data_IF_214716605229
#
_entry.id   IF_214716605229
#
_cell.length_a   1.000
_cell.length_b   1.000
_cell.length_c   1.000
_cell.angle_alpha   90.00
_cell.angle_beta   90.00
_cell.angle_gamma   90.00
#
_symmetry.space_group_name_H-M   'P 1'
#
loop_
_entity.id
_entity.type
_entity.pdbx_description
1 polymer ?
#
# COMPACT_ATOMS: atom_id res chain seq x y z
N UNK A 1 -18.00 20.14 4.26
CA UNK A 1 -15.81 19.42 4.55
C UNK A 1 -15.50 20.81 4.72
N UNK A 2 -15.28 22.01 3.97
CA UNK A 2 -14.34 22.98 4.55
C UNK A 2 -14.27 22.96 6.36
N UNK A 3 -15.16 23.31 6.32
CA UNK A 3 -15.52 23.87 8.06
C UNK A 3 -14.42 22.44 8.84
N UNK A 4 -15.15 21.11 8.39
CA UNK A 4 -14.21 20.37 9.34
C UNK A 4 -12.87 20.59 9.53
N UNK A 5 -12.34 20.38 8.65
CA UNK A 5 -10.95 20.56 8.01
C UNK A 5 -10.02 21.80 8.64
N UNK A 6 -10.93 23.04 8.48
CA UNK A 6 -11.03 24.57 10.16
C UNK A 6 -10.75 23.88 11.10
N UNK A 7 -11.56 23.12 11.64
CA UNK A 7 -11.93 22.62 13.08
C UNK A 7 -10.24 21.47 13.75
N UNK A 8 -10.03 21.41 11.99
CA UNK A 8 -8.36 20.08 12.64
C UNK A 8 -7.23 21.26 12.86
N UNK A 9 -7.08 22.67 13.25
CA UNK A 9 -5.91 23.53 13.55
C UNK A 9 -6.90 24.13 14.63
N UNK A 10 -7.88 24.03 14.92
CA UNK A 10 -8.63 24.40 16.39
C UNK A 10 -8.28 23.89 17.37
N UNK A 11 -7.85 22.24 17.15
CA UNK A 11 -7.88 21.57 18.33
C UNK A 11 -6.23 21.04 18.30
N UNK A 12 -5.61 21.85 19.31
CA UNK A 12 -4.12 21.99 19.85
C UNK A 12 -3.41 20.33 19.67
N UNK A 13 -4.15 18.95 19.72
CA UNK A 13 -3.59 17.99 19.84
C UNK A 13 -3.28 17.10 18.92
N UNK A 14 -4.36 17.82 18.38
CA UNK A 14 -4.43 16.96 16.60
C UNK A 14 -3.77 18.09 15.62
N UNK A 15 -3.69 19.24 15.55
CA UNK A 15 -2.91 20.39 14.92
C UNK A 15 -1.33 19.68 15.52
N UNK A 16 -0.27 19.44 16.51
CA UNK A 16 0.12 18.94 16.60
C UNK A 16 0.79 17.61 15.91
N UNK A 17 0.21 16.89 16.05
CA UNK A 17 0.09 15.21 15.07
C UNK A 17 -0.10 15.96 13.90
N UNK A 18 -0.75 16.27 13.31
CA UNK A 18 -0.80 16.93 11.84
C UNK A 18 0.34 17.40 11.60
N UNK A 19 1.31 18.62 12.09
CA UNK A 19 2.31 19.12 11.91
C UNK A 19 3.54 18.31 12.10
N UNK A 20 3.63 17.84 13.23
CA UNK A 20 4.31 16.15 13.11
C UNK A 20 4.51 15.33 11.80
N UNK A 21 3.53 14.79 11.59
CA UNK A 21 3.45 14.14 10.39
C UNK A 21 3.74 15.01 9.36
N UNK A 22 3.71 15.87 8.80
CA UNK A 22 4.03 16.99 8.00
C UNK A 22 5.25 17.12 7.79
N UNK A 23 6.07 17.33 9.07
CA UNK A 23 7.34 17.76 9.75
C UNK A 23 8.00 16.31 8.89
N UNK A 24 7.61 15.49 9.46
CA UNK A 24 8.28 14.28 8.66
C UNK A 24 8.16 13.74 7.39
N UNK A 25 7.40 14.29 6.83
CA UNK A 25 7.13 14.00 5.18
C UNK A 25 8.64 14.87 4.60
N UNK A 26 8.48 16.15 4.80
CA UNK A 26 9.52 16.76 5.34
C UNK A 26 10.62 16.46 5.06
N UNK A 27 11.08 16.08 6.06
CA UNK A 27 12.27 15.54 6.19
C UNK A 27 12.54 14.44 5.33
N UNK A 28 11.56 12.87 5.05
CA UNK A 28 11.31 11.77 4.18
C UNK A 28 11.94 12.82 2.84
N UNK A 29 11.03 13.68 2.06
CA UNK A 29 11.30 14.82 0.97
C UNK A 29 12.97 15.53 0.50
N UNK A 30 13.16 15.76 1.93
CA UNK A 30 14.46 16.76 1.69
C UNK A 30 15.84 15.31 1.47
N UNK A 31 15.78 14.16 2.20
CA UNK A 31 16.43 13.15 2.00
C UNK A 31 16.50 11.94 0.65
N UNK A 32 15.04 12.40 0.22
CA UNK A 32 15.14 11.65 -1.39
C UNK A 32 15.64 12.89 -2.49
N UNK A 33 16.52 14.28 -1.53
CA UNK A 33 17.51 14.87 -2.78
C UNK A 33 18.66 14.52 -2.57
N UNK A 34 19.32 13.63 -1.33
CA UNK A 34 20.53 13.43 -1.07
C UNK A 34 20.74 12.23 -2.33
N UNK A 35 22.05 12.22 -3.14
CA UNK A 35 22.22 11.50 -4.09
C UNK A 35 23.53 10.30 -3.36
N UNK A 36 23.28 9.18 -3.60
CA UNK A 36 24.17 7.67 -3.19
C UNK A 36 25.62 8.54 -3.97
N UNK A 37 26.70 8.63 -2.88
CA UNK A 37 27.91 8.92 -4.06
C UNK A 37 28.62 8.19 -4.35
N UNK A 38 29.39 8.31 -5.58
CA UNK A 38 30.17 7.22 -6.83
C UNK A 38 29.20 6.76 -7.70
N UNK A 39 27.78 7.60 -7.77
CA UNK A 39 27.38 7.08 -9.37
C UNK A 39 27.29 8.44 -10.23
N UNK A 40 27.09 7.79 -11.59
CA UNK A 40 26.91 8.58 -12.29
C UNK A 40 25.60 9.50 -13.10
N UNK A 41 25.21 10.05 -11.90
CA UNK A 41 23.51 10.44 -12.76
C UNK A 41 23.12 11.03 -13.80
N UNK A 42 23.72 11.24 -14.86
CA UNK A 42 23.12 11.80 -16.00
C UNK A 42 22.98 10.49 -16.69
N UNK A 43 24.02 9.17 -17.22
CA UNK A 43 23.71 8.03 -17.74
C UNK A 43 22.94 7.07 -17.12
N UNK A 44 22.61 7.15 -15.58
CA UNK A 44 21.29 6.53 -14.71
C UNK A 44 19.85 6.56 -15.45
N UNK A 45 19.90 7.83 -15.12
CA UNK A 45 18.58 8.86 -16.31
C UNK A 45 17.95 8.32 -17.56
N UNK A 46 19.27 7.97 -18.05
CA UNK A 46 18.79 7.79 -19.30
C UNK A 46 18.35 6.40 -19.77
N UNK A 47 19.03 5.41 -18.93
CA UNK A 47 18.63 3.87 -18.58
C UNK A 47 17.54 4.16 -17.79
N UNK A 48 17.04 4.78 -17.13
CA UNK A 48 15.68 4.88 -16.52
C UNK A 48 14.62 5.17 -17.52
N UNK A 49 14.47 6.03 -18.43
CA UNK A 49 14.06 6.59 -19.74
C UNK A 49 13.75 5.39 -20.60
N UNK A 50 14.51 4.77 -21.08
CA UNK A 50 15.23 3.79 -22.00
C UNK A 50 13.82 2.23 -21.41
N UNK A 51 14.01 2.13 -19.93
CA UNK A 51 13.45 0.97 -18.90
C UNK A 51 12.41 1.02 -18.48
N UNK A 52 11.35 2.36 -18.89
CA UNK A 52 10.40 2.47 -17.98
C UNK A 52 9.57 1.55 -17.92
N UNK A 53 9.32 0.92 -18.67
CA UNK A 53 8.28 -0.22 -18.31
C UNK A 53 8.79 -1.69 -17.84
N UNK A 54 10.35 -1.58 -17.05
CA UNK A 54 10.87 -3.03 -16.65
C UNK A 54 10.40 -3.03 -14.93
N UNK A 55 10.90 -3.75 -14.57
CA UNK A 55 10.41 -3.99 -13.26
C UNK A 55 11.22 -2.90 -12.19
N UNK A 56 12.90 -2.46 -12.83
CA UNK A 56 13.30 -1.23 -11.97
C UNK A 56 12.41 -0.04 -11.90
N UNK A 57 11.43 -0.17 -13.21
CA UNK A 57 10.42 1.11 -13.46
C UNK A 57 9.66 1.22 -12.53
N UNK A 58 8.86 -0.18 -11.92
CA UNK A 58 7.82 -0.25 -11.15
C UNK A 58 8.50 -0.24 -9.92
N UNK A 59 9.97 -0.61 -9.60
CA UNK A 59 10.64 -0.51 -7.70
C UNK A 59 10.55 0.93 -7.56
N UNK A 60 10.92 1.69 -8.78
CA UNK A 60 11.37 3.01 -8.74
C UNK A 60 9.84 4.08 -8.77
N UNK A 61 8.93 3.85 -8.82
CA UNK A 61 7.01 4.08 -8.67
C UNK A 61 6.97 3.83 -7.37
N UNK A 62 7.27 2.60 -6.80
CA UNK A 62 6.68 2.58 -5.51
C UNK A 62 7.68 3.46 -4.53
N UNK A 63 8.61 3.73 -5.19
CA UNK A 63 10.09 4.59 -4.22
C UNK A 63 9.97 6.03 -4.21
N UNK A 64 9.40 6.20 -5.53
CA UNK A 64 8.44 7.55 -5.70
C UNK A 64 9.69 8.66 -6.35
N UNK A 65 10.07 7.54 -7.02
CA UNK A 65 11.46 8.17 -8.57
C UNK A 65 12.86 8.39 -7.32
N UNK A 66 13.08 7.52 -6.40
CA UNK A 66 14.32 7.71 -5.71
C UNK A 66 15.20 6.63 -6.58
N UNK A 67 14.86 6.11 -7.06
CA UNK A 67 15.83 5.11 -7.68
C UNK A 67 16.13 5.31 -8.83
N UNK A 68 15.71 5.95 -9.76
CA UNK A 68 16.16 6.72 -11.00
C UNK A 68 17.03 7.31 -10.79
N UNK A 69 16.84 8.55 -9.48
CA UNK A 69 18.29 9.32 -8.95
C UNK A 69 19.23 8.65 -7.99
N UNK A 70 19.28 7.69 -7.96
CA UNK A 70 20.33 6.94 -6.55
C UNK A 70 20.36 7.61 -5.63
N UNK A 71 19.06 8.05 -5.21
CA UNK A 71 19.08 8.33 -3.26
C UNK A 71 19.85 7.87 -2.77
N UNK A 72 20.10 8.24 -1.27
CA UNK A 72 20.03 7.64 -0.37
C UNK A 72 18.66 6.69 0.17
N UNK A 73 17.66 6.96 -0.21
CA UNK A 73 16.39 6.58 -0.24
C UNK A 73 15.86 5.80 -1.55
N UNK A 74 17.37 5.28 -1.94
CA UNK A 74 16.67 4.61 -3.63
C UNK A 74 15.58 3.38 -3.11
N UNK A 75 16.60 2.17 -2.09
CA UNK A 75 15.27 1.38 -1.61
C UNK A 75 14.30 1.63 -1.65
N UNK A 76 13.88 2.55 -0.75
CA UNK A 76 12.44 3.45 -0.20
C UNK A 76 12.42 2.11 0.67
N UNK A 77 10.78 1.75 0.75
CA UNK A 77 10.27 1.48 2.30
C UNK A 77 9.99 -0.25 1.84
N UNK A 78 10.74 -0.98 0.35
CA UNK A 78 10.39 -2.03 0.16
C UNK A 78 10.78 -2.98 0.72
N UNK A 79 12.39 -3.02 1.35
CA UNK A 79 12.71 -3.94 2.76
C UNK A 79 11.96 -4.08 3.56
N UNK A 80 11.38 -3.23 4.14
CA UNK A 80 10.63 -3.40 5.38
C UNK A 80 9.22 -3.81 4.84
N UNK A 81 8.81 -3.67 3.81
CA UNK A 81 7.42 -3.91 3.68
C UNK A 81 7.66 -5.79 3.66
N UNK A 82 8.78 -6.03 2.44
CA UNK A 82 9.03 -7.37 2.32
C UNK A 82 9.19 -8.16 4.18
N UNK A 83 9.91 -7.86 4.34
CA UNK A 83 10.10 -8.33 5.97
C UNK A 83 8.62 -8.37 6.66
N UNK A 84 7.99 -7.42 6.72
CA UNK A 84 6.49 -7.37 7.47
C UNK A 84 5.26 -8.58 6.87
N UNK A 85 5.58 -8.90 5.91
CA UNK A 85 5.32 -9.85 4.96
C UNK A 85 5.64 -11.11 5.40
N UNK A 86 7.33 -11.04 5.21
CA UNK A 86 7.57 -12.67 5.96
C UNK A 86 6.96 -13.12 6.82
N UNK A 87 6.97 -12.16 8.65
CA UNK A 87 6.75 -11.80 10.02
C UNK A 87 5.63 -12.49 9.97
N UNK A 88 4.54 -11.51 9.13
CA UNK A 88 2.99 -11.95 9.17
C UNK A 88 2.75 -13.36 8.54
N UNK A 89 3.17 -13.99 7.46
CA UNK A 89 3.01 -15.13 6.85
C UNK A 89 3.92 -16.49 7.91
N UNK A 90 4.81 -15.97 8.94
CA UNK A 90 5.59 -17.05 9.33
C UNK A 90 4.72 -16.91 10.77
N UNK A 91 3.75 -15.88 11.22
CA UNK A 91 3.13 -16.25 12.41
C UNK A 91 2.03 -16.40 12.17
N UNK A 92 1.37 -16.83 11.14
CA UNK A 92 0.32 -17.81 10.65
C UNK A 92 0.82 -19.51 10.38
N UNK A 93 2.09 -19.63 10.00
CA UNK A 93 2.57 -21.19 9.83
C UNK A 93 3.50 -21.77 10.89
N UNK A 94 4.06 -20.64 11.60
CA UNK A 94 4.69 -21.47 12.87
C UNK A 94 4.24 -20.46 13.86
N UNK A 95 3.92 -22.25 15.01
CA UNK A 95 2.93 -22.19 15.81
C UNK A 95 3.92 -20.92 16.63
N UNK A 96 4.85 -21.21 17.84
CA UNK A 96 5.83 -20.44 18.28
C UNK A 96 5.65 -19.08 18.45
N UNK A 97 5.61 -18.43 16.84
CA UNK A 97 5.89 -17.14 16.46
C UNK A 97 3.81 -16.93 16.68
N UNK A 98 3.02 -17.47 16.34
CA UNK A 98 1.73 -17.59 16.46
C UNK A 98 1.47 -17.09 18.63
N UNK A 99 2.22 -17.97 19.03
CA UNK A 99 2.11 -18.02 20.55
C UNK A 99 2.59 -16.18 21.11
N UNK A 100 3.45 -16.25 20.40
CA UNK A 100 4.51 -14.89 20.89
C UNK A 100 3.06 -13.52 20.21
N UNK A 101 2.49 -13.72 19.21
CA UNK A 101 1.39 -12.73 18.55
C UNK A 101 0.23 -12.60 20.07
N UNK A 102 0.18 -13.72 20.19
CA UNK A 102 -0.82 -13.98 21.60
C UNK A 102 -0.94 -13.48 22.24
N UNK A 103 0.59 -12.97 22.87
CA UNK A 103 0.48 -12.19 24.17
C UNK A 103 0.47 -10.86 24.31
N UNK A 104 -0.49 -10.76 23.57
CA UNK A 104 -0.95 -8.99 23.38
C UNK A 104 0.54 -8.18 22.94
N UNK A 105 0.59 -6.77 23.83
CA UNK A 105 1.53 -5.88 23.49
C UNK A 105 2.62 -6.41 23.40
N UNK A 106 3.15 -7.12 24.94
CA UNK A 106 4.50 -7.19 24.23
C UNK A 106 4.91 -8.04 23.41
N UNK A 107 4.02 -9.23 22.92
CA UNK A 107 4.32 -10.10 21.99
C UNK A 107 4.59 -9.17 20.46
N UNK A 108 3.85 -8.25 20.30
CA UNK A 108 3.71 -7.68 19.20
C UNK A 108 4.91 -6.86 19.21
N UNK A 109 5.15 -6.27 20.07
CA UNK A 109 6.45 -5.29 19.87
C UNK A 109 8.07 -6.21 19.79
N UNK A 110 7.84 -7.22 20.07
CA UNK A 110 9.01 -8.67 19.48
C UNK A 110 9.04 -8.38 18.66
N UNK A 111 7.43 -8.75 17.86
CA UNK A 111 7.36 -9.32 16.16
C UNK A 111 8.13 -8.18 15.38
N UNK A 112 7.81 -6.81 15.88
CA UNK A 112 8.13 -5.56 15.23
C UNK A 112 10.00 -5.16 15.29
N UNK A 113 10.41 -5.69 16.57
CA UNK A 113 11.59 -5.54 16.25
C UNK A 113 12.23 -6.79 15.81
N UNK A 114 12.01 -8.20 15.56
CA UNK A 114 12.25 -9.03 14.70
C UNK A 114 12.51 -8.40 12.84
N UNK A 115 10.95 -7.53 12.76
CA UNK A 115 10.73 -7.08 11.27
C UNK A 115 11.73 -6.12 11.14
N UNK A 116 12.57 -5.46 12.23
CA UNK A 116 13.48 -4.34 11.96
C UNK A 116 14.56 -4.97 11.50
N UNK A 117 15.08 -5.99 12.44
CA UNK A 117 16.64 -6.54 12.02
C UNK A 117 16.34 -7.37 10.59
N UNK A 118 15.35 -7.98 10.20
CA UNK A 118 15.03 -8.50 9.32
C UNK A 118 14.93 -7.35 7.80
N UNK A 119 14.82 -6.29 8.14
CA UNK A 119 14.92 -4.86 7.39
C UNK A 119 15.84 -4.83 6.59
N UNK A 120 16.91 -4.93 7.83
CA UNK A 120 18.33 -4.22 7.70
C UNK A 120 18.79 -5.22 6.84
N UNK A 121 18.37 -6.50 7.14
CA UNK A 121 19.41 -7.46 6.38
C UNK A 121 18.91 -8.11 4.91
N UNK A 122 17.60 -7.64 4.60
CA UNK A 122 16.85 -7.47 3.42
C UNK A 122 17.44 -6.23 2.76
N UNK A 123 17.70 -4.87 3.37
CA UNK A 123 18.22 -3.64 2.44
C UNK A 123 19.45 -4.19 2.50
N UNK A 124 20.64 -4.73 2.90
CA UNK A 124 21.68 -4.87 2.59
C UNK A 124 22.13 -5.97 1.53
N UNK A 125 21.22 -6.86 1.39
CA UNK A 125 21.08 -8.06 0.68
C UNK A 125 20.37 -7.45 -0.91
N UNK A 126 19.38 -6.65 -0.64
CA UNK A 126 19.17 -5.88 -1.84
C UNK A 126 20.35 -4.49 -2.51
N UNK A 127 21.25 -4.13 -1.55
CA UNK A 127 21.82 -3.05 -1.66
C UNK A 127 22.98 -3.77 -2.85
N UNK A 128 23.20 -5.02 -2.62
CA UNK A 128 24.39 -5.57 -2.75
C UNK A 128 24.21 -6.20 -4.32
N UNK A 129 22.57 -6.25 -4.78
CA UNK A 129 22.09 -6.71 -5.79
C UNK A 129 22.09 -4.76 -6.96
N UNK A 130 22.09 -4.24 -6.51
CA UNK A 130 21.95 -2.67 -7.41
C UNK A 130 23.42 -2.53 -7.33
N UNK A 131 23.99 -2.43 -6.39
CA UNK A 131 25.27 -1.72 -6.38
C UNK A 131 26.50 -2.99 -7.46
N UNK A 132 26.29 -4.09 -7.68
CA UNK A 132 26.23 -5.23 -8.91
C UNK A 132 26.06 -4.61 -10.42
N UNK A 133 24.56 -4.67 -10.47
CA UNK A 133 23.84 -3.68 -11.46
C UNK A 133 24.43 -2.91 -11.94
N UNK A 134 24.64 -1.52 -11.10
CA UNK A 134 25.42 -0.49 -11.38
C UNK A 134 26.96 -0.62 -11.86
N UNK A 135 27.66 -1.51 -11.21
CA UNK A 135 28.97 -1.63 -11.63
C UNK A 135 29.14 -2.23 -12.79
N UNK A 136 27.98 -2.84 -13.67
CA UNK A 136 28.16 -3.97 -14.26
C UNK A 136 27.74 -2.94 -15.40
N UNK A 137 27.09 -2.35 -15.70
CA UNK A 137 26.49 -1.38 -16.11
C UNK A 137 27.41 0.20 -16.62
N UNK A 138 28.27 0.43 -15.87
CA UNK A 138 29.45 1.28 -16.50
C UNK A 138 29.33 2.67 -15.55
N UNK A 139 28.60 2.53 -14.70
CA UNK A 139 27.26 3.77 -13.89
C UNK A 139 28.34 4.36 -13.08
N UNK A 140 29.29 3.42 -12.39
CA UNK A 140 30.06 3.61 -11.50
C UNK A 140 31.43 4.60 -11.96
N UNK A 141 31.52 5.79 -11.46
CA UNK A 141 32.66 6.53 -11.22
C UNK A 141 34.28 5.78 -10.92
N UNK A 142 34.14 5.01 -9.85
CA UNK A 142 35.24 4.54 -9.62
C UNK A 142 34.81 3.18 -9.27
N UNK A 143 34.59 2.08 -10.05
CA UNK A 143 34.17 0.46 -9.97
C UNK A 143 35.39 0.02 -8.86
N UNK A 144 35.19 -0.63 -7.79
CA UNK A 144 35.92 -0.93 -7.06
C UNK A 144 35.21 -1.96 -5.67
N UNK A 145 35.59 -2.64 -4.58
CA UNK A 145 34.89 -3.26 -3.36
C UNK A 145 34.72 -1.72 -2.43
N UNK A 146 35.54 -0.52 -2.53
CA UNK A 146 35.20 0.10 -1.70
C UNK A 146 33.65 1.13 -2.18
N UNK A 147 33.28 1.18 -3.17
CA UNK A 147 32.05 1.67 -3.68
C UNK A 147 31.03 0.47 -3.39
N UNK A 148 31.27 -0.52 -3.66
CA UNK A 148 30.01 -1.59 -3.34
C UNK A 148 29.85 -1.59 -1.70
N UNK A 149 30.68 -1.63 -0.75
CA UNK A 149 30.59 -1.02 0.67
C UNK A 149 29.84 0.18 0.68
N UNK A 150 30.41 1.02 0.52
CA UNK A 150 30.15 2.41 0.30
C UNK A 150 28.38 2.14 0.17
N UNK A 151 27.62 1.52 -1.09
CA UNK A 151 26.65 1.88 -1.50
C UNK A 151 26.00 0.84 -0.45
N UNK A 152 26.76 -0.27 -0.05
CA UNK A 152 25.43 -1.46 0.90
C UNK A 152 25.09 -0.23 2.53
N UNK A 153 26.27 0.58 2.59
CA UNK A 153 26.19 1.42 4.04
C UNK A 153 24.84 2.54 3.62
N UNK A 154 25.15 2.96 2.64
CA UNK A 154 24.19 4.15 2.25
C UNK A 154 22.83 4.07 2.23
N UNK A 155 22.70 2.99 1.21
CA UNK A 155 21.44 2.22 1.14
C UNK A 155 20.42 1.35 2.46
N UNK A 156 21.38 0.74 3.14
CA UNK A 156 21.18 0.25 4.06
C UNK A 156 20.52 0.93 5.07
N UNK A 157 21.45 2.07 5.88
CA UNK A 157 21.09 3.57 6.22
C UNK A 157 20.07 4.13 6.19
N UNK A 158 19.80 4.25 5.01
CA UNK A 158 18.74 5.08 4.23
C UNK A 158 17.61 4.59 4.04
N UNK A 159 17.64 3.06 3.90
CA UNK A 159 15.96 2.52 4.46
C UNK A 159 15.67 1.87 5.92
N UNK A 160 16.45 2.01 6.83
CA UNK A 160 16.72 1.94 8.16
C UNK A 160 15.85 3.42 8.40
N UNK A 161 16.15 4.45 8.09
CA UNK A 161 16.24 5.56 8.45
C UNK A 161 14.96 6.13 8.47
N UNK A 162 14.07 5.61 6.78
CA UNK A 162 13.14 5.40 6.57
C UNK A 162 11.95 4.66 7.45
N UNK A 163 12.56 3.44 7.48
CA UNK A 163 11.78 2.82 8.52
C UNK A 163 11.43 3.36 10.03
N UNK A 164 12.38 3.99 10.71
CA UNK A 164 12.38 4.74 11.49
C UNK A 164 11.17 5.81 11.65
N UNK A 165 11.11 7.05 10.36
CA UNK A 165 10.52 7.72 10.14
C UNK A 165 8.87 7.03 10.28
N UNK A 166 8.64 6.08 9.67
CA UNK A 166 7.79 5.38 9.44
C UNK A 166 7.09 5.12 10.73
N UNK A 167 7.58 4.55 12.02
CA UNK A 167 7.18 4.33 12.80
C UNK A 167 6.67 5.35 13.51
N UNK A 168 7.74 6.30 13.71
CA UNK A 168 7.54 7.92 14.13
C UNK A 168 6.25 8.71 13.98
N UNK A 169 5.53 8.36 12.92
CA UNK A 169 4.61 8.91 12.30
C UNK A 169 3.36 7.88 12.78
N UNK A 170 3.51 6.76 13.10
CA UNK A 170 2.59 5.57 13.23
C UNK A 170 2.42 6.16 14.76
N UNK A 171 3.46 6.32 15.63
CA UNK A 171 3.15 6.20 17.07
C UNK A 171 2.91 7.87 17.47
N UNK A 172 3.06 9.20 16.80
CA UNK A 172 3.24 10.16 17.65
C UNK A 172 2.44 11.00 16.48
N UNK A 173 2.56 11.01 15.22
CA UNK A 173 1.49 11.26 14.18
C UNK A 173 0.00 11.07 13.94
N UNK A 174 -0.25 11.04 13.12
CA UNK A 174 -1.82 10.70 12.33
C UNK A 174 -1.73 9.88 11.03
N UNK A 175 -2.65 8.34 11.07
CA UNK A 175 -2.47 7.39 9.88
C UNK A 175 -1.33 6.65 10.24
N UNK A 176 -1.49 5.70 8.78
CA UNK A 176 -0.07 4.72 8.93
C UNK A 176 1.22 5.09 8.38
N UNK A 177 1.92 5.42 9.23
CA UNK A 177 2.82 6.07 8.60
C UNK A 177 3.79 5.64 7.19
N UNK A 178 3.83 4.18 7.55
CA UNK A 178 4.42 3.33 6.36
C UNK A 178 3.85 3.15 4.76
N UNK A 179 2.29 3.76 5.10
CA UNK A 179 1.21 4.20 4.13
C UNK A 179 1.80 5.61 3.36
N UNK A 180 1.72 6.68 4.44
CA UNK A 180 1.88 7.67 4.36
C UNK A 180 3.06 8.29 3.84
N UNK A 181 4.62 7.26 4.13
CA UNK A 181 5.62 7.32 3.20
C UNK A 181 5.36 7.16 1.43
N UNK A 182 4.48 6.54 1.45
CA UNK A 182 4.61 5.26 0.10
C UNK A 182 3.81 6.64 -0.54
N UNK A 183 2.31 6.86 -0.04
CA UNK A 183 1.74 8.07 -0.41
C UNK A 183 2.47 9.30 -1.22
N UNK A 184 3.24 9.58 0.09
CA UNK A 184 4.42 11.04 -0.27
C UNK A 184 5.26 11.06 -1.45
N UNK A 185 5.97 9.22 -1.60
CA UNK A 185 7.15 9.29 -2.50
C UNK A 185 5.87 9.13 -4.12
N UNK A 186 5.00 8.73 -4.07
CA UNK A 186 3.96 8.94 -5.57
C UNK A 186 3.36 10.07 -5.57
N UNK A 187 2.84 10.87 -4.85
CA UNK A 187 2.70 12.58 -4.99
C UNK A 187 3.47 13.07 -5.16
N UNK A 188 5.03 12.73 -4.99
CA UNK A 188 5.71 13.61 -5.77
C UNK A 188 6.52 13.35 -6.63
N UNK A 189 5.86 12.36 -7.60
CA UNK A 189 6.05 12.08 -8.71
C UNK A 189 4.95 12.75 -9.37
N UNK A 190 3.93 13.12 -9.17
CA UNK A 190 2.79 14.00 -9.95
C UNK A 190 2.97 14.95 -10.75
N UNK A 191 3.82 15.71 -10.06
CA UNK A 191 4.51 16.88 -11.36
C UNK A 191 5.25 16.69 -12.29
N UNK A 192 5.90 15.20 -12.67
CA UNK A 192 6.99 14.67 -13.38
C UNK A 192 5.88 14.19 -14.41
N UNK A 193 4.71 13.31 -14.04
CA UNK A 193 3.71 12.49 -14.74
C UNK A 193 2.81 13.14 -15.88
N UNK A 194 2.62 15.05 -15.03
CA UNK A 194 2.16 15.89 -15.76
C UNK A 194 2.89 16.91 -16.72
N UNK A 195 3.95 16.94 -16.47
CA UNK A 195 5.38 17.42 -17.50
C UNK A 195 5.19 16.61 -18.73
N UNK A 196 5.48 14.87 -19.05
CA UNK A 196 5.37 14.05 -19.73
C UNK A 196 4.23 14.15 -20.54
N UNK A 197 2.79 14.70 -20.08
CA UNK A 197 1.74 14.43 -20.59
C UNK A 197 1.73 16.63 -21.56
N UNK A 198 2.00 16.73 -20.68
CA UNK A 198 2.28 18.57 -21.50
C UNK A 198 3.26 18.36 -22.70
N UNK A 199 4.47 17.47 -22.61
CA UNK A 199 5.60 17.32 -23.89
C UNK A 199 4.60 16.27 -24.80
N UNK A 200 3.80 15.41 -24.82
CA UNK A 200 3.24 14.46 -25.34
C UNK A 200 2.23 15.92 -26.36
N UNK A 201 1.87 16.57 -25.75
CA UNK A 201 0.60 18.08 -26.54
C UNK A 201 1.29 18.50 -26.84
N UNK A 202 2.78 18.50 -26.54
CA UNK A 202 3.43 19.75 -28.02
C UNK A 202 4.18 18.92 -28.78
N UNK A 203 4.67 17.54 -29.09
CA UNK A 203 4.94 16.92 -29.70
C UNK A 203 3.91 15.81 -30.90
N UNK A 204 2.93 16.06 -30.08
CA UNK A 204 1.53 15.58 -31.04
C UNK A 204 1.74 14.20 -31.47
N UNK A 205 2.12 13.84 -30.42
CA UNK A 205 2.27 12.22 -30.00
C UNK A 205 1.52 11.25 -30.91
N UNK A 206 0.11 11.77 -30.88
CA UNK A 206 -0.92 11.00 -31.67
C UNK A 206 -1.64 11.56 -32.48
N UNK A 207 -0.83 12.56 -33.03
CA UNK A 207 -1.52 13.54 -34.63
C UNK A 207 -2.77 13.97 -34.17
N UNK A 208 -3.62 13.96 -35.38
CA UNK A 208 -4.56 14.59 -35.12
C UNK A 208 -5.98 14.55 -34.10
N UNK A 209 -5.18 13.65 -33.27
CA UNK A 209 -6.30 12.87 -32.52
C UNK A 209 -5.30 13.11 -30.62
N UNK A 210 -4.96 13.84 -30.95
CA UNK A 210 -3.90 14.45 -29.65
C UNK A 210 -4.43 14.83 -28.67
N UNK A 211 -5.41 15.62 -29.08
CA UNK A 211 -6.59 16.69 -27.99
C UNK A 211 -7.47 16.02 -27.33
N UNK A 212 -8.47 14.78 -28.19
CA UNK A 212 -9.47 14.06 -28.34
C UNK A 212 -8.48 13.11 -26.69
N UNK A 213 -7.60 12.76 -27.36
CA UNK A 213 -7.22 11.58 -26.34
C UNK A 213 -6.65 12.17 -25.42
N UNK A 214 -6.28 13.27 -24.90
CA UNK A 214 -6.04 13.97 -23.33
C UNK A 214 -7.34 13.66 -22.37
N UNK A 215 -8.39 14.46 -23.21
CA UNK A 215 -9.41 14.93 -22.87
C UNK A 215 -10.16 13.13 -22.42
N UNK A 216 -10.61 11.96 -23.66
CA UNK A 216 -10.67 10.86 -22.91
C UNK A 216 -9.66 9.97 -21.73
N UNK A 217 -8.48 10.34 -21.84
CA UNK A 217 -7.56 9.92 -20.92
C UNK A 217 -7.70 10.55 -19.10
N UNK A 218 -7.83 12.32 -19.37
CA UNK A 218 -8.15 12.73 -17.98
C UNK A 218 -9.43 12.35 -17.30
N UNK A 219 -10.70 12.21 -18.46
CA UNK A 219 -12.16 11.56 -18.00
C UNK A 219 -11.82 10.08 -17.15
N UNK A 220 -10.83 9.52 -17.85
CA UNK A 220 -10.80 8.27 -17.56
C UNK A 220 -10.09 7.83 -16.00
N UNK A 221 -8.96 9.28 -16.18
CA UNK A 221 -8.71 9.31 -14.57
C UNK A 221 -9.45 9.67 -13.24
N UNK A 222 -10.42 10.52 -13.86
CA UNK A 222 -11.42 10.98 -13.15
C UNK A 222 -12.38 9.90 -12.79
N UNK A 223 -12.76 9.32 -13.84
CA UNK A 223 -13.74 7.73 -12.99
C UNK A 223 -13.33 7.17 -12.64
N UNK A 224 -11.52 6.38 -13.06
CA UNK A 224 -10.70 5.76 -12.01
C UNK A 224 -10.78 6.05 -10.65
N UNK A 225 -10.79 7.08 -10.37
CA UNK A 225 -10.37 7.91 -8.97
C UNK A 225 -12.17 7.82 -8.11
N UNK A 226 -13.11 8.36 -9.02
CA UNK A 226 -14.75 8.18 -8.30
C UNK A 226 -14.83 6.75 -7.99
N UNK A 227 -14.17 5.89 -8.36
CA UNK A 227 -14.60 4.25 -8.39
C UNK A 227 -13.82 3.77 -7.49
N UNK A 228 -12.48 4.18 -6.99
CA UNK A 228 -12.01 3.67 -6.60
C UNK A 228 -13.03 4.38 -4.89
N UNK A 229 -12.83 5.84 -4.55
CA UNK A 229 -13.85 6.15 -4.12
C UNK A 229 -15.03 5.77 -3.44
N UNK A 230 -15.97 5.66 -4.46
CA UNK A 230 -17.01 4.91 -4.27
C UNK A 230 -16.86 3.26 -3.69
N UNK A 231 -16.20 2.49 -4.21
CA UNK A 231 -15.63 1.20 -3.66
C UNK A 231 -15.33 1.59 -1.95
N UNK A 232 -14.39 2.10 -1.68
CA UNK A 232 -13.33 2.20 -0.54
C UNK A 232 -14.60 2.81 0.30
N UNK A 233 -15.63 3.29 -0.36
CA UNK A 233 -16.75 3.95 1.10
C UNK A 233 -17.59 2.96 1.30
N UNK A 234 -18.17 1.83 0.24
CA UNK A 234 -18.81 0.87 0.70
C UNK A 234 -18.83 -0.01 1.43
N UNK A 235 -20.07 -0.22 2.54
CA UNK A 235 -19.84 -1.02 2.98
C UNK A 235 -20.85 -1.95 3.86
N UNK A 236 -21.01 -3.71 4.01
CA UNK A 236 -22.00 -4.06 4.07
C UNK A 236 -22.25 -3.91 5.91
N UNK A 237 -23.89 -3.29 6.32
CA UNK A 237 -23.81 -3.31 7.54
C UNK A 237 -25.00 -4.31 7.95
N UNK A 238 -24.12 -4.79 9.27
CA UNK A 238 -25.14 -6.18 9.74
C UNK A 238 -25.68 -5.31 11.21
N UNK A 239 -26.88 -5.48 10.96
CA UNK A 239 -27.94 -5.29 12.41
C UNK A 239 -27.34 -6.23 13.22
N UNK A 240 -27.25 -5.42 14.29
CA UNK A 240 -27.01 -5.48 15.42
C UNK A 240 -27.92 -5.12 17.01
N UNK A 241 -28.33 -6.01 17.15
CA UNK A 241 -29.09 -5.44 18.76
C UNK A 241 -28.60 -5.82 19.98
N UNK A 242 -28.63 -5.21 20.42
CA UNK A 242 -28.21 -5.11 22.03
C UNK A 242 -29.32 -5.75 22.99
N UNK A 243 -29.20 -7.01 24.15
CA UNK A 243 -30.31 -6.87 25.15
C UNK A 243 -30.62 -6.22 25.62
N UNK A 244 -31.52 -5.70 25.76
CA UNK A 244 -32.68 -4.69 26.87
C UNK A 244 -32.41 -5.04 28.42
N UNK A 245 -31.60 -4.03 29.11
CA UNK A 245 -30.75 -3.95 30.55
C UNK A 245 -31.76 -3.07 31.33
N UNK A 246 -32.50 -3.54 32.38
CA UNK A 246 -33.09 -3.48 33.52
C UNK A 246 -31.93 -2.11 34.39
N UNK A 247 -32.31 -0.69 34.75
CA UNK A 247 -31.54 -0.07 35.47
C UNK A 247 -32.53 0.33 36.34
N UNK A 248 -32.41 0.01 37.68
CA UNK A 248 -33.28 0.17 38.77
C UNK A 248 -34.92 -0.16 38.37
N UNK A 249 -35.66 1.03 37.88
CA UNK A 249 -37.34 1.56 37.37
C UNK A 249 -37.23 1.91 36.27
N UNK A 250 -35.89 1.88 35.29
CA UNK A 250 -36.39 2.57 34.12
C UNK A 250 -35.60 1.13 32.77
N UNK A 251 -36.38 0.79 32.08
CA UNK A 251 -36.22 0.36 30.64
C UNK A 251 -35.36 1.05 30.06
N UNK A 252 -34.15 0.64 29.83
CA UNK A 252 -32.82 1.18 28.83
C UNK A 252 -33.22 0.12 27.63
N UNK A 253 -34.00 0.81 26.27
CA UNK A 253 -34.04 0.50 25.20
C UNK A 253 -32.53 -0.17 25.03
N UNK A 254 -32.61 -1.27 24.10
CA UNK A 254 -31.24 -2.25 23.84
C UNK A 254 -31.56 -0.97 21.93
N UNK A 255 -30.26 0.02 22.00
CA UNK A 255 -29.67 0.68 20.82
C UNK A 255 -29.80 -0.53 19.46
N UNK A 256 -30.22 -0.42 18.26
CA UNK A 256 -30.04 -1.12 17.69
C UNK A 256 -29.03 -0.55 16.80
N UNK A 257 -27.58 -1.25 16.61
CA UNK A 257 -26.49 -0.56 16.22
C UNK A 257 -26.03 -1.73 14.63
N UNK A 258 -25.33 -1.06 14.22
CA UNK A 258 -24.71 -1.97 12.82
C UNK A 258 -23.41 -1.97 12.85
N UNK A 259 -22.84 -3.65 12.50
CA UNK A 259 -21.57 -3.96 11.96
C UNK A 259 -21.12 -3.10 10.60
N UNK A 260 -19.87 -2.26 10.63
CA UNK A 260 -19.88 -1.96 9.04
C UNK A 260 -18.87 -2.57 8.81
N UNK A 261 -18.79 -3.70 7.72
CA UNK A 261 -17.77 -4.46 6.97
C UNK A 261 -17.88 -3.59 5.51
N UNK A 262 -16.04 -3.25 5.51
CA UNK A 262 -15.54 -2.53 4.26
C UNK A 262 -15.73 -3.44 3.48
N UNK A 263 -16.18 -3.10 1.59
CA UNK A 263 -16.14 -4.23 0.69
C UNK A 263 -14.55 -4.28 0.59
N UNK A 264 -13.53 -3.17 0.56
CA UNK A 264 -12.33 -3.86 0.65
C UNK A 264 -11.98 -3.65 1.90
N UNK A 265 -11.89 -4.92 2.68
CA UNK A 265 -11.51 -4.99 3.75
C UNK A 265 -10.00 -5.38 4.19
N UNK A 266 -8.95 -5.56 3.09
CA UNK A 266 -8.35 -5.61 2.44
C UNK A 266 -6.90 -4.03 2.65
N UNK A 267 -7.99 -3.65 1.66
CA UNK A 267 -7.38 -2.27 2.01
C UNK A 267 -6.49 -2.38 0.67
N UNK A 268 -5.30 -1.49 1.19
CA UNK A 268 -4.20 -1.41 -0.55
C UNK A 268 -3.28 -2.53 -0.22
N UNK A 269 -3.13 -3.37 0.81
CA UNK A 269 -1.95 -4.36 0.98
C UNK A 269 -1.87 -5.69 0.40
N UNK A 270 -3.35 -6.21 -0.07
CA UNK A 270 -2.73 -6.70 -0.94
C UNK A 270 -1.85 -6.77 -2.18
N UNK A 271 -1.96 -5.84 -2.77
CA UNK A 271 -1.78 -5.62 -3.90
C UNK A 271 -0.13 -5.17 -3.95
N UNK A 272 -0.35 -4.68 -2.68
CA UNK A 272 1.07 -4.11 -2.23
C UNK A 272 2.14 -5.84 -1.65
N UNK A 273 1.57 -6.32 -1.34
CA UNK A 273 2.71 -8.01 -1.30
C UNK A 273 2.43 -8.81 -2.73
N UNK A 274 1.24 -8.66 -3.82
CA UNK A 274 1.50 -9.46 -4.34
C UNK A 274 2.70 -8.82 -4.92
N UNK A 275 2.26 -7.80 -5.48
CA UNK A 275 3.59 -7.20 -6.36
C UNK A 275 5.34 -7.20 -5.45
N UNK A 276 5.05 -6.76 -4.23
CA UNK A 276 6.77 -6.98 -3.37
C UNK A 276 6.93 -8.24 -3.90
N UNK A 277 6.34 -9.28 -3.75
CA UNK A 277 6.53 -10.96 -3.62
C UNK A 277 7.33 -10.92 -5.43
N UNK A 278 6.73 -10.32 -6.23
CA UNK A 278 7.02 -10.78 -7.61
C UNK A 278 7.78 -9.99 -8.17
N UNK A 279 7.81 -8.60 -7.36
CA UNK A 279 9.63 -7.83 -8.15
C UNK A 279 10.87 -8.59 -7.14
N UNK A 280 10.55 -9.06 -6.03
CA UNK A 280 11.94 -10.08 -5.65
C UNK A 280 12.49 -10.93 -6.32
N UNK A 281 12.00 -11.95 -7.45
CA UNK A 281 12.61 -12.78 -8.05
C UNK A 281 13.51 -11.97 -9.30
N UNK A 282 12.90 -10.78 -9.71
CA UNK A 282 13.30 -9.64 -10.76
C UNK A 282 14.79 -8.83 -10.37
N UNK A 283 15.02 -8.61 -9.17
CA UNK A 283 16.17 -7.73 -9.00
C UNK A 283 17.50 -9.14 -9.06
N UNK A 284 17.06 -10.59 -8.83
CA UNK A 284 18.69 -11.44 -9.23
C UNK A 284 18.26 -11.70 -10.38
N UNK A 285 17.35 -11.04 -11.44
CA UNK A 285 17.66 -11.53 -13.13
C UNK A 285 18.55 -10.77 -13.72
N UNK A 286 19.64 -9.99 -13.55
CA UNK A 286 20.39 -9.18 -14.11
C UNK A 286 21.83 -9.87 -13.16
N UNK A 287 22.14 -11.00 -12.45
CA UNK A 287 23.06 -11.63 -12.34
C UNK A 287 23.62 -12.71 -13.19
N UNK A 288 24.76 -12.62 -13.58
CA UNK A 288 25.30 -13.77 -14.54
C UNK A 288 24.69 -15.10 -14.14
N UNK A 289 25.17 -15.53 -12.94
CA UNK A 289 24.84 -16.65 -12.91
C UNK A 289 23.53 -17.01 -13.19
N UNK A 290 22.13 -16.32 -13.08
CA UNK A 290 20.65 -16.77 -13.57
C UNK A 290 20.90 -16.42 -15.30
N UNK A 291 21.37 -15.21 -15.75
CA UNK A 291 21.10 -14.88 -17.10
C UNK A 291 22.13 -16.00 -17.97
N UNK A 292 22.86 -17.09 -17.12
CA UNK A 292 23.26 -17.92 -18.08
C UNK A 292 22.82 -18.97 -18.08
N UNK A 293 22.03 -19.66 -17.03
CA UNK A 293 21.63 -20.64 -16.45
C UNK A 293 19.93 -20.55 -17.61
N UNK A 294 20.07 -21.84 -18.03
CA UNK A 294 19.17 -21.97 -19.27
C UNK A 294 17.53 -22.23 -18.56
N UNK A 295 17.69 -22.85 -17.63
CA UNK A 295 16.42 -22.73 -16.60
C UNK A 295 15.95 -21.77 -16.30
N UNK A 296 16.66 -20.51 -16.19
CA UNK A 296 16.04 -19.87 -14.90
C UNK A 296 15.62 -18.16 -15.69
N UNK A 297 15.95 -18.28 -17.07
CA UNK A 297 15.81 -17.25 -18.27
C UNK A 297 14.46 -17.10 -18.50
N UNK A 298 13.95 -18.32 -19.28
CA UNK A 298 12.55 -18.43 -19.32
C UNK A 298 11.48 -18.29 -18.20
N UNK A 299 11.67 -18.54 -17.42
CA UNK A 299 11.40 -18.24 -15.87
C UNK A 299 10.81 -16.89 -15.84
N UNK A 300 11.81 -15.79 -15.48
CA UNK A 300 12.52 -14.53 -15.20
C UNK A 300 11.63 -13.73 -16.51
N UNK A 301 11.82 -14.22 -17.54
CA UNK A 301 10.86 -13.60 -18.82
C UNK A 301 9.51 -13.42 -18.66
N UNK A 302 9.06 -14.77 -18.37
CA UNK A 302 7.52 -14.78 -17.78
C UNK A 302 7.34 -13.90 -16.92
N UNK A 303 8.26 -13.31 -15.70
CA UNK A 303 7.72 -12.92 -14.86
C UNK A 303 7.96 -11.24 -15.04
N UNK A 304 8.20 -10.76 -16.37
CA UNK A 304 8.21 -9.37 -16.72
C UNK A 304 6.75 -8.44 -16.57
N UNK A 305 7.30 -7.64 -15.91
CA UNK A 305 5.86 -6.62 -16.32
C UNK A 305 5.12 -6.72 -17.74
N UNK A 306 4.13 -6.70 -17.97
CA UNK A 306 3.37 -6.92 -18.91
C UNK A 306 3.08 -8.17 -19.79
N UNK A 307 3.92 -9.30 -18.68
CA UNK A 307 3.68 -10.38 -19.74
C UNK A 307 2.27 -11.03 -19.52
N UNK A 308 1.62 -11.88 -19.85
CA UNK A 308 0.37 -12.54 -19.30
C UNK A 308 0.67 -12.95 -18.24
N UNK A 309 1.42 -14.05 -18.44
CA UNK A 309 2.18 -14.93 -16.95
C UNK A 309 1.91 -13.84 -15.60
N UNK A 310 2.70 -12.86 -16.02
CA UNK A 310 2.58 -11.94 -14.61
C UNK A 310 1.67 -11.52 -14.10
N UNK A 311 0.98 -11.12 -15.20
CA UNK A 311 -0.53 -10.35 -14.80
C UNK A 311 -1.15 -11.86 -14.32
N UNK A 312 -1.18 -13.04 -14.65
CA UNK A 312 -2.14 -14.02 -14.29
C UNK A 312 -1.59 -14.25 -13.10
N UNK A 313 -0.33 -13.85 -12.26
CA UNK A 313 0.34 -14.96 -10.91
C UNK A 313 0.25 -13.65 -10.21
N UNK A 314 -0.08 -12.22 -10.54
CA UNK A 314 -0.67 -11.09 -9.91
C UNK A 314 -1.81 -11.15 -9.26
N UNK A 315 -2.46 -12.15 -10.40
CA UNK A 315 -4.13 -12.00 -9.87
C UNK A 315 -4.87 -12.87 -9.13
N UNK A 316 -4.19 -14.26 -9.16
CA UNK A 316 -3.41 -15.44 -7.88
C UNK A 316 -2.94 -14.69 -6.89
N UNK A 317 -1.62 -14.11 -6.76
CA UNK A 317 -1.23 -13.22 -5.74
C UNK A 317 -1.79 -12.22 -4.66
N UNK A 318 -2.64 -11.45 -5.86
CA UNK A 318 -4.26 -9.97 -4.82
C UNK A 318 -5.03 -11.15 -4.32
N UNK A 319 -5.66 -12.15 -4.76
CA UNK A 319 -6.89 -12.91 -4.44
C UNK A 319 -6.02 -13.67 -3.05
N UNK A 320 -4.88 -14.29 -3.16
CA UNK A 320 -4.36 -14.81 -1.99
C UNK A 320 -3.84 -14.35 -0.68
N UNK A 321 -3.25 -12.94 -1.44
CA UNK A 321 -2.95 -12.19 -0.12
C UNK A 321 -4.37 -11.17 0.56
N UNK A 322 -4.96 -11.02 -0.31
CA UNK A 322 -6.28 -10.43 0.12
C UNK A 322 -7.10 -11.51 1.26
N UNK A 323 -7.71 -12.89 1.21
CA UNK A 323 -7.60 -13.60 2.05
C UNK A 323 -7.28 -14.20 3.35
N UNK A 324 -5.84 -13.95 2.71
CA UNK A 324 -4.39 -14.25 3.88
C UNK A 324 -4.84 -12.93 4.45
N UNK A 325 -4.55 -11.34 3.94
CA UNK A 325 -4.62 -10.36 5.28
C UNK A 325 -6.35 -10.43 6.21
N UNK A 326 -7.26 -10.26 4.95
CA UNK A 326 -8.71 -10.32 5.99
C UNK A 326 -8.28 -11.62 7.35
N UNK A 327 -8.13 -12.75 6.85
CA UNK A 327 -8.08 -13.84 8.00
C UNK A 327 -7.40 -13.17 9.36
N UNK A 328 -6.05 -12.46 9.16
CA UNK A 328 -5.14 -11.97 10.16
C UNK A 328 -5.84 -11.15 11.04
N UNK A 329 -6.75 -9.85 10.41
CA UNK A 329 -6.63 -8.67 10.60
C UNK A 329 -8.08 -8.66 11.41
N UNK A 330 -9.12 -9.92 10.35
CA UNK A 330 -10.63 -9.73 10.87
C UNK A 330 -10.90 -11.47 11.35
N UNK A 331 -10.81 -11.63 12.94
CA UNK A 331 -10.78 -12.45 13.40
C UNK A 331 -12.30 -13.15 13.62
N UNK A 332 -13.82 -13.53 12.92
CA UNK A 332 -14.59 -13.57 13.39
C UNK A 332 -14.96 -14.19 14.58
N UNK A 333 -14.26 -14.61 15.38
CA UNK A 333 -14.41 -15.59 16.75
C UNK A 333 -14.03 -14.45 17.76
N UNK A 334 -13.13 -13.88 17.49
CA UNK A 334 -13.39 -12.55 18.65
C UNK A 334 -14.24 -11.73 18.68
N UNK A 335 -14.89 -10.86 17.16
CA UNK A 335 -16.04 -10.42 17.48
C UNK A 335 -17.31 -11.14 17.48
N UNK A 336 -17.59 -12.71 17.47
CA UNK A 336 -18.50 -13.32 18.37
C UNK A 336 -18.23 -13.47 19.40
N UNK A 337 -17.39 -13.44 20.17
CA UNK A 337 -16.92 -13.39 22.17
C UNK A 337 -16.92 -12.05 22.32
N UNK A 338 -16.87 -10.82 21.95
CA UNK A 338 -17.17 -10.01 22.19
C UNK A 338 -18.31 -9.14 21.79
N UNK A 339 -19.27 -9.57 21.35
CA UNK A 339 -20.73 -9.62 20.97
C UNK A 339 -21.54 -10.50 22.02
N UNK A 340 -20.82 -11.66 22.25
CA UNK A 340 -21.19 -12.48 23.69
C UNK A 340 -21.29 -11.77 25.13
N UNK A 341 -19.93 -11.08 25.35
CA UNK A 341 -19.33 -10.45 26.71
C UNK A 341 -20.35 -9.27 26.67
N UNK A 342 -20.55 -8.59 25.57
CA UNK A 342 -21.20 -7.48 25.44
C UNK A 342 -22.83 -7.31 25.55
N UNK A 343 -23.37 -9.03 25.79
CA UNK A 343 -24.93 -9.20 25.05
C UNK A 343 -25.42 -8.78 24.12
N UNK A 344 -24.96 -8.30 23.14
CA UNK A 344 -25.06 -7.96 21.94
C UNK A 344 -25.30 -9.00 20.89
N UNK A 345 -26.12 -9.27 20.13
CA UNK A 345 -26.51 -10.41 18.95
C UNK A 345 -27.47 -10.24 17.52
N UNK A 346 -26.98 -10.61 16.63
CA UNK A 346 -27.39 -10.50 15.48
C UNK A 346 -29.00 -11.02 15.21
N UNK A 347 -29.47 -10.72 15.07
CA UNK A 347 -31.04 -10.84 14.77
C UNK A 347 -31.44 -12.36 13.65
N UNK A 348 -32.11 -13.38 14.59
CA UNK A 348 -31.41 -14.49 13.65
C UNK A 348 -30.77 -15.61 14.00
N UNK A 349 -29.56 -15.09 14.47
CA UNK A 349 -28.41 -15.93 14.70
C UNK A 349 -28.23 -16.29 16.22
N UNK A 350 -28.01 -17.12 16.56
CA UNK A 350 -27.26 -17.62 18.17
C UNK A 350 -26.06 -17.25 18.43
N UNK A 351 -25.77 -16.29 19.31
CA UNK A 351 -24.70 -15.81 19.99
C UNK A 351 -23.48 -17.06 19.88
N UNK A 352 -22.43 -17.00 19.62
CA UNK A 352 -21.15 -17.75 19.62
C UNK A 352 -20.67 -18.65 18.54
N UNK A 353 -20.79 -19.64 18.56
CA UNK A 353 -19.73 -20.39 16.94
C UNK A 353 -20.71 -19.58 15.67
N UNK A 354 -21.79 -19.96 15.72
CA UNK A 354 -22.86 -20.00 14.84
C UNK A 354 -22.76 -18.45 14.17
N UNK A 355 -22.74 -17.19 15.07
CA UNK A 355 -22.25 -16.15 14.81
C UNK A 355 -21.12 -15.55 13.82
N UNK A 356 -19.96 -16.18 14.71
CA UNK A 356 -18.39 -16.12 13.66
C UNK A 356 -18.92 -17.38 12.45
N UNK A 357 -19.10 -18.07 12.28
CA UNK A 357 -19.48 -19.01 10.97
C UNK A 357 -20.43 -18.18 9.95
N UNK A 358 -21.57 -17.27 10.58
CA UNK A 358 -21.92 -16.25 9.76
C UNK A 358 -21.00 -15.09 9.12
N UNK A 359 -20.67 -14.04 9.87
CA UNK A 359 -19.46 -13.56 9.68
C UNK A 359 -18.58 -13.77 8.39
N UNK A 360 -18.06 -14.91 8.89
CA UNK A 360 -16.95 -15.39 8.46
C UNK A 360 -17.37 -15.92 6.83
N UNK A 361 -18.71 -16.06 6.84
CA UNK A 361 -19.21 -16.92 5.39
C UNK A 361 -19.28 -15.14 4.64
N UNK A 362 -19.95 -14.14 4.90
CA UNK A 362 -20.00 -12.63 5.26
C UNK A 362 -18.63 -12.24 4.33
N UNK A 363 -17.32 -12.45 5.58
CA UNK A 363 -15.94 -11.71 4.76
C UNK A 363 -15.89 -12.68 3.49
N UNK A 364 -15.78 -13.35 3.64
CA UNK A 364 -15.55 -14.74 2.80
C UNK A 364 -15.79 -14.12 1.11
N UNK A 365 -17.06 -14.29 1.45
CA UNK A 365 -17.55 -13.59 -0.24
C UNK A 365 -17.57 -12.09 -0.64
N UNK A 366 -17.10 -10.94 0.77
CA UNK A 366 -16.96 -9.83 0.51
C UNK A 366 -15.71 -9.61 -0.09
N UNK A 367 -14.24 -10.37 0.80
CA UNK A 367 -13.34 -10.59 0.42
C UNK A 367 -12.74 -10.43 -1.37
N UNK A 368 -13.85 -11.81 -1.84
CA UNK A 368 -13.54 -12.38 -2.86
C UNK A 368 -13.87 -10.86 -3.59
N UNK A 369 -15.28 -9.97 -3.68
CA UNK A 369 -15.66 -9.01 -4.82
C UNK A 369 -14.27 -7.74 -4.40
N UNK A 370 -13.65 -7.99 -3.35
CA UNK A 370 -12.77 -6.84 -3.37
C UNK A 370 -11.69 -6.77 -3.74
N UNK A 371 -10.95 -8.55 -4.03
CA UNK A 371 -10.03 -8.87 -4.47
C UNK A 371 -9.97 -8.82 -6.23
N UNK A 372 -10.97 -9.16 -6.63
CA UNK A 372 -11.21 -9.00 -7.45
C UNK A 372 -11.41 -7.47 -8.34
N UNK A 373 -12.08 -6.67 -7.35
CA UNK A 373 -12.13 -4.90 -7.68
C UNK A 373 -10.84 -4.63 -7.59
N UNK A 374 -10.00 -4.84 -6.91
CA UNK A 374 -8.09 -4.75 -6.56
C UNK A 374 -7.63 -5.11 -7.76
N UNK A 375 -7.57 -6.50 -8.50
CA UNK A 375 -7.21 -6.69 -9.72
C UNK A 375 -7.53 -5.48 -10.69
N UNK A 376 -9.18 -5.68 -10.88
CA UNK A 376 -9.88 -4.84 -11.95
C UNK A 376 -8.80 -2.97 -12.13
N UNK A 377 -8.44 -2.01 -10.76
CA UNK A 377 -7.98 -1.68 -10.54
C UNK A 377 -6.35 -1.54 -10.98
N UNK A 378 -5.78 -2.50 -10.80
CA UNK A 378 -4.16 -3.12 -11.35
C UNK A 378 -4.30 -3.53 -12.94
N UNK A 379 -5.41 -3.80 -13.21
CA UNK A 379 -5.40 -4.23 -14.66
C UNK A 379 -5.38 -3.06 -16.10
N UNK A 380 -6.43 -2.00 -15.61
CA UNK A 380 -6.45 -0.87 -16.21
C UNK A 380 -5.12 -0.04 -16.87
N UNK A 381 -4.27 0.51 -15.62
CA UNK A 381 -2.96 0.82 -16.13
C UNK A 381 -2.19 0.03 -16.59
N UNK A 382 -1.98 -1.17 -16.04
CA UNK A 382 -1.03 -1.88 -16.78
C UNK A 382 -1.28 -2.41 -18.45
N UNK A 383 -2.83 -2.72 -18.75
CA UNK A 383 -3.08 -2.40 -20.22
C UNK A 383 -2.73 -1.08 -20.86
N UNK A 384 -3.29 0.09 -20.21
CA UNK A 384 -2.74 1.50 -20.71
C UNK A 384 -1.22 1.79 -20.99
N UNK A 385 -0.50 1.25 -20.32
CA UNK A 385 1.28 1.03 -20.64
C UNK A 385 1.93 0.19 -21.55
N UNK A 386 1.34 -0.98 -21.13
CA UNK A 386 2.38 -2.10 -21.66
C UNK A 386 1.28 -3.26 -22.76
N UNK A 387 0.15 -2.93 -22.43
CA UNK A 387 -0.96 -4.05 -23.71
C UNK A 387 -1.01 -4.90 -22.61
N UNK A 388 -1.48 -6.26 -23.34
CA UNK A 388 -1.54 -7.54 -22.11
C UNK A 388 -0.65 -8.82 -22.90
N UNK A 389 -0.34 -8.12 -23.89
CA UNK A 389 1.04 -8.76 -24.75
C UNK A 389 0.44 -10.47 -25.16
N UNK A 390 -0.91 -10.36 -25.64
CA UNK A 390 -1.25 -11.40 -25.70
C UNK A 390 -0.69 -12.46 -27.07
N UNK A 391 0.19 -11.83 -27.78
CA UNK A 391 0.90 -12.21 -28.81
C UNK A 391 1.75 -13.59 -28.29
N UNK A 392 2.29 -13.24 -26.93
CA UNK A 392 3.29 -13.87 -26.48
C UNK A 392 2.65 -14.79 -25.80
N UNK A 393 1.73 -15.58 -25.41
CA UNK A 393 1.06 -16.70 -24.69
C UNK A 393 0.83 -17.39 -26.04
N UNK A 394 1.86 -18.93 -25.17
CA UNK A 394 2.68 -19.87 -25.90
C UNK A 394 1.80 -20.83 -26.48
N UNK A 395 0.00 -20.72 -26.14
CA UNK A 395 -0.72 -21.74 -27.29
C UNK A 395 -1.47 -21.40 -27.85
N UNK A 396 -2.23 -19.61 -27.54
CA UNK A 396 -2.89 -19.09 -28.79
C UNK A 396 -2.30 -17.63 -28.83
N UNK A 397 -0.89 -17.39 -28.69
CA UNK A 397 -0.17 -16.19 -29.51
C UNK A 397 -1.14 -15.82 -30.57
N UNK A 398 -0.91 -16.98 -32.04
CA UNK A 398 -1.42 -16.61 -33.32
C UNK A 398 -2.92 -16.09 -33.04
N UNK A 399 -3.79 -16.19 -32.84
CA UNK A 399 -4.66 -16.19 -33.03
C UNK A 399 -5.46 -14.53 -32.43
N UNK A 400 -4.23 -14.23 -31.63
CA UNK A 400 -3.94 -12.80 -30.60
C UNK A 400 -2.95 -11.71 -31.80
N UNK A 401 -2.55 -11.92 -32.82
CA UNK A 401 -1.28 -11.41 -34.07
C UNK A 401 -2.73 -10.45 -34.35
N UNK A 402 -3.75 -11.13 -34.91
CA UNK A 402 -4.50 -10.17 -36.03
C UNK A 402 -5.28 -9.12 -35.10
N UNK A 403 -4.84 -8.73 -34.10
CA UNK A 403 -5.65 -7.77 -32.98
C UNK A 403 -5.10 -6.84 -33.36
N UNK A 404 -5.78 -5.74 -33.36
CA UNK A 404 -5.20 -4.36 -33.96
C UNK A 404 -3.99 -3.62 -32.24
N UNK A 405 -2.94 -2.89 -32.66
CA UNK A 405 -2.08 -3.05 -32.32
C UNK A 405 -2.02 -2.28 -30.57
N UNK A 406 -3.04 -1.45 -30.23
CA UNK A 406 -3.51 -0.91 -29.81
C UNK A 406 -4.00 -2.19 -28.43
N UNK A 407 -4.53 -3.10 -28.48
CA UNK A 407 -4.76 -3.51 -27.65
C UNK A 407 -3.75 -4.83 -26.94
N UNK A 408 -2.96 -5.22 -28.10
CA UNK A 408 -1.86 -5.94 -28.24
C UNK A 408 -0.25 -5.12 -27.37
N UNK A 409 -0.23 -4.31 -27.71
CA UNK A 409 0.72 -3.32 -27.10
C UNK A 409 0.22 -1.98 -26.01
N UNK A 410 -1.04 -1.92 -26.20
CA UNK A 410 -1.54 -0.44 -25.18
C UNK A 410 -1.31 0.61 -26.04
N UNK A 411 -1.43 1.63 -25.25
CA UNK A 411 -1.48 2.96 -25.80
C UNK A 411 0.11 3.77 -25.56
N UNK A 412 1.00 3.12 -25.29
CA UNK A 412 2.84 3.16 -24.73
C UNK A 412 2.44 4.57 -24.24
N UNK A 413 1.01 5.23 -23.12
CA UNK A 413 1.62 5.88 -21.93
C UNK A 413 2.26 5.42 -21.00
N UNK A 414 3.26 6.20 -20.89
CA UNK A 414 3.58 6.30 -19.09
C UNK A 414 2.75 6.80 -18.71
N UNK A 415 1.35 6.00 -18.21
CA UNK A 415 0.61 6.54 -17.51
C UNK A 415 1.35 6.66 -15.54
N UNK A 416 1.69 7.47 -15.49
CA UNK A 416 2.50 7.97 -14.12
C UNK A 416 1.56 7.66 -12.88
N UNK A 417 0.51 7.70 -13.32
CA UNK A 417 -1.29 7.36 -12.50
C UNK A 417 -1.09 5.80 -12.80
N UNK A 418 -0.48 4.74 -12.43
CA UNK A 418 -0.51 3.85 -12.87
C UNK A 418 -1.59 3.34 -11.82
N UNK A 419 -2.70 2.31 -12.12
CA UNK A 419 -3.79 2.28 -10.50
C UNK A 419 -3.50 1.81 -9.54
N UNK A 420 -2.23 0.78 -9.09
CA UNK A 420 -1.38 0.50 -8.26
C UNK A 420 -1.42 2.12 -6.91
N UNK A 421 -0.19 3.10 -8.13
CA UNK A 421 -0.35 4.21 -7.44
C UNK A 421 -1.56 4.99 -7.13
N UNK A 422 -2.30 4.86 -7.94
CA UNK A 422 -3.92 5.53 -7.68
C UNK A 422 -4.57 4.94 -6.41
N UNK A 423 -4.85 4.61 -6.28
CA UNK A 423 -5.06 3.33 -5.25
C UNK A 423 -4.45 3.37 -4.28
N UNK A 424 -3.59 3.61 -3.77
CA UNK A 424 -2.62 3.75 -2.94
C UNK A 424 -2.69 5.03 -2.06
N UNK A 425 -2.79 6.06 -3.43
CA UNK A 425 -2.85 7.51 -3.35
C UNK A 425 -4.11 7.65 -2.24
N UNK A 426 -5.35 7.60 -2.88
CA UNK A 426 -6.83 7.34 -2.92
C UNK A 426 -7.22 6.91 -1.57
N UNK A 427 -7.10 5.40 -1.29
CA UNK A 427 -7.08 4.36 -0.10
C UNK A 427 -6.19 5.27 1.33
N UNK A 428 -4.81 4.85 1.25
CA UNK A 428 -4.47 6.01 2.24
C UNK A 428 -4.84 7.46 2.78
N UNK A 429 -5.07 8.16 1.54
CA UNK A 429 -5.84 9.30 2.14
C UNK A 429 -6.99 9.51 2.85
N UNK A 430 -8.34 8.09 1.78
CA UNK A 430 -9.14 7.87 2.80
C UNK A 430 -9.14 7.77 4.45
N UNK A 431 -8.52 6.67 4.44
CA UNK A 431 -8.36 5.98 5.57
C UNK A 431 -7.17 7.02 6.76
N UNK A 432 -6.60 8.12 6.27
CA UNK A 432 -6.07 8.81 6.79
C UNK A 432 -7.00 10.10 7.17
N UNK A 433 -8.01 10.25 6.38
CA UNK A 433 -9.35 11.40 6.82
C UNK A 433 -10.37 10.36 7.79
N UNK A 434 -10.89 9.08 8.02
CA UNK A 434 -11.24 8.39 8.64
C UNK A 434 -10.48 8.72 9.96
N UNK A 435 -9.44 8.22 10.17
CA UNK A 435 -8.51 8.32 11.27
C UNK A 435 -8.17 9.58 12.12
N UNK A 436 -9.21 10.50 11.10
CA UNK A 436 -8.89 11.99 11.11
C UNK A 436 -10.31 12.53 12.36
N UNK A 437 -11.58 12.17 11.72
CA UNK A 437 -13.01 12.04 11.71
C UNK A 437 -13.09 11.26 13.00
N UNK A 438 -12.73 9.92 13.13
CA UNK A 438 -12.65 8.91 14.15
C UNK A 438 -12.40 9.94 15.62
N UNK A 439 -10.98 10.64 15.42
CA UNK A 439 -10.40 11.54 16.62
C UNK A 439 -11.45 12.99 16.96
N UNK A 440 -11.79 13.38 15.56
CA UNK A 440 -12.76 14.47 15.78
C UNK A 440 -13.69 14.11 16.60
N UNK A 441 -14.49 12.68 16.47
CA UNK A 441 -15.63 12.70 17.37
C UNK A 441 -15.15 12.21 18.70
N UNK A 442 -14.51 11.64 18.74
CA UNK A 442 -14.52 11.15 20.51
C UNK A 442 -13.86 12.48 21.20
N UNK A 443 -13.32 13.28 20.50
CA UNK A 443 -13.62 14.70 21.03
C UNK A 443 -14.27 15.55 22.10
N UNK A 444 -15.46 15.38 19.94
CA UNK A 444 -16.89 16.05 20.57
C UNK A 444 -17.45 15.37 21.69
N UNK A 445 -17.41 14.19 22.09
CA UNK A 445 -17.89 13.29 23.12
C UNK A 445 -17.48 13.71 24.63
N UNK A 446 -15.96 13.73 24.64
CA UNK A 446 -15.63 13.95 25.85
C UNK A 446 -16.03 15.67 26.28
N UNK A 447 -16.61 16.74 25.56
CA UNK A 447 -16.70 18.13 25.44
C UNK A 447 -18.41 17.74 26.22
N UNK A 448 -18.47 16.88 26.02
CA UNK A 448 -20.24 16.47 26.91
C UNK A 448 -20.18 16.02 28.35
N UNK A 449 -18.98 15.42 28.22
CA UNK A 449 -18.47 14.56 29.96
C UNK A 449 -18.65 15.35 30.82
N UNK A 450 -19.50 15.89 31.80
CA UNK A 450 -19.31 17.01 32.51
C UNK A 450 -17.86 16.93 33.39
N UNK A 451 -17.34 17.99 33.32
CA UNK A 451 -16.06 18.12 33.99
C UNK A 451 -16.47 18.05 35.25
N UNK A 452 -15.97 16.86 35.92
CA UNK A 452 -16.44 16.84 38.01
C UNK A 452 -16.04 17.92 38.19
N UNK A 453 -17.42 18.56 37.99
CA UNK A 453 -17.87 19.81 38.94
C UNK A 453 -16.99 19.32 40.22
N UNK A 454 -16.55 20.31 40.88
CA UNK A 454 -16.21 20.74 42.42
C UNK A 454 -17.38 20.51 43.39
N UNK A 455 -18.17 19.55 43.98
CA UNK A 455 -18.93 19.29 45.04
C UNK A 455 -18.59 20.56 45.45
N UNK A 456 -19.38 21.90 45.76
CA UNK A 456 -19.29 22.81 46.28
C UNK A 456 -20.38 22.03 47.44
N UNK A 457 -19.62 21.62 48.26
CA UNK A 457 -20.00 21.41 50.10
C UNK A 457 -21.20 22.60 50.11
N UNK A 458 -22.54 21.66 50.24
CA UNK A 458 -23.82 22.41 51.27
C UNK A 458 -23.02 23.25 52.37
N UNK A 459 -23.25 24.53 52.44
CA UNK A 459 -23.55 24.73 54.03
C UNK A 459 -24.44 24.53 54.45
N UNK A 460 -24.60 23.81 55.50
CA UNK A 460 -25.57 23.79 56.22
C UNK A 460 -25.90 24.78 57.22
N UNK A 461 -26.77 25.06 57.37
CA UNK A 461 -26.92 26.51 58.96
C UNK A 461 -27.38 25.50 60.00
#
# INVERSE_FOLDING_TARGET
MVEKFLNIFRIPDLRKRVLFTLGILAVYRLGAWLPTPGVNFTLLERLFDQQSGSALGLMNLFGGGNLRRMTIFALGIMPYITASIIFQLLTVVYEPLARIQKEGELGRRKITQWTRYMTVVLAALQSIGIAAILTKQGLVLHPGFGFILLTILTLTTGSAFIMWLGEQITDRGIGNGMSLLIFAGIVAGLPHGVGELVNKIQTNAWGSFTFLGIILMLAAMILVVAFIVYVERSERRIPIQSARRIVGRRMMGGASSHLPLKVNSGGVMPIIFASSILSAPLLFSQSEWVQNNRFFEPILRALQPGYPWYVFLNFVGIIFFAYFYVSIVMKPDDIADNFRKSGSFIPGIRPGKRTSDFINDILTRITLVGALYLFLIYLIPTYMISGLRLDQLFLVGRVFESLPNWVTHGFGVNFYFGGTSLLIVVGVAMDTINQIESQLIMRHYEGFSPRSGRIRGRKTW
#
